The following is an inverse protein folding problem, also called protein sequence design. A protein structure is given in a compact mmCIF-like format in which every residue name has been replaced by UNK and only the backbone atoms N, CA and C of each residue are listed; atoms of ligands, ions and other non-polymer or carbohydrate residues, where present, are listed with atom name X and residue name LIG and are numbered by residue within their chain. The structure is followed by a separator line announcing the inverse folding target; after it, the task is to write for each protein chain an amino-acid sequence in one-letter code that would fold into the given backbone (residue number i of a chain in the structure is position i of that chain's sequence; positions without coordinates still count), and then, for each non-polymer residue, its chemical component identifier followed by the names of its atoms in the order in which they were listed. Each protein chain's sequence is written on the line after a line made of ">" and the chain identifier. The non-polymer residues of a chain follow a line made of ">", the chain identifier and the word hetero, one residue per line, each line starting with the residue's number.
data_IF_195834496928
#
_entry.id   IF_195834496928
#
_cell.length_a   1.000
_cell.length_b   1.000
_cell.length_c   1.000
_cell.angle_alpha   90.00
_cell.angle_beta   90.00
_cell.angle_gamma   90.00
#
_symmetry.space_group_name_H-M   'P 1'
#
loop_
_entity.id
_entity.type
_entity.pdbx_description
1 polymer ?
#
# COMPACT_ATOMS: atom_id res chain seq x y z
N UNK A 1 1.94 17.86 -3.04
CA UNK A 1 1.81 16.60 -3.46
C UNK A 1 0.19 16.82 -3.39
N UNK A 2 -0.34 15.68 -4.35
CA UNK A 2 -1.72 16.09 -4.66
C UNK A 2 -2.13 14.49 -4.29
N UNK A 3 -3.20 15.16 -3.06
CA UNK A 3 -4.05 14.13 -2.09
C UNK A 3 -4.45 12.95 -3.08
N UNK A 4 -4.85 13.33 -4.32
CA UNK A 4 -5.64 12.17 -4.80
C UNK A 4 -4.33 11.66 -5.21
N UNK A 5 -3.28 11.27 -5.69
CA UNK A 5 -2.20 10.02 -6.18
C UNK A 5 -1.93 9.21 -4.42
N UNK A 6 -1.96 10.12 -3.41
CA UNK A 6 -1.66 8.78 -2.41
C UNK A 6 -2.76 8.17 -2.10
N UNK A 7 -3.97 8.89 -1.99
CA UNK A 7 -5.20 7.94 -2.22
C UNK A 7 -5.30 6.93 -2.91
N UNK A 8 -5.18 7.05 -4.42
CA UNK A 8 -4.69 6.55 -5.37
C UNK A 8 -3.90 5.01 -5.18
N UNK A 9 -2.61 5.35 -4.57
CA UNK A 9 -1.82 4.26 -4.35
C UNK A 9 -2.00 3.26 -2.72
N UNK A 10 -2.50 3.98 -1.80
CA UNK A 10 -3.24 3.49 -0.50
C UNK A 10 -4.73 2.22 -0.79
N UNK A 11 -5.35 3.00 -2.19
CA UNK A 11 -6.51 2.23 -2.61
C UNK A 11 -5.75 0.37 -3.62
N UNK A 12 -4.93 0.65 -3.98
CA UNK A 12 -4.42 -0.05 -5.00
C UNK A 12 -3.54 -1.19 -4.17
N UNK A 13 -3.14 -0.91 -3.10
CA UNK A 13 -2.06 -1.72 -1.76
C UNK A 13 -3.41 -2.52 -1.48
N UNK A 14 -4.48 -1.63 -1.00
CA UNK A 14 -5.74 -2.30 -0.31
C UNK A 14 -6.34 -3.71 -0.61
N UNK A 15 -6.44 -3.63 -2.36
CA UNK A 15 -7.27 -4.33 -3.08
C UNK A 15 -6.15 -5.47 -3.00
N UNK A 16 -4.63 -5.66 -3.20
CA UNK A 16 -3.59 -6.84 -3.01
C UNK A 16 -3.64 -7.32 -2.05
N UNK A 17 -4.28 -6.81 -0.83
CA UNK A 17 -4.53 -7.98 0.10
C UNK A 17 -5.54 -7.92 0.71
N UNK A 18 -6.26 -8.69 1.70
CA UNK A 18 -7.44 -9.00 2.25
C UNK A 18 -7.25 -8.10 3.16
N UNK A 19 -7.61 -6.85 2.95
CA UNK A 19 -7.63 -5.79 4.00
C UNK A 19 -8.64 -5.63 5.05
N UNK A 20 -9.88 -6.30 4.54
CA UNK A 20 -10.98 -6.43 5.64
C UNK A 20 -11.02 -7.49 6.36
N UNK A 21 -9.96 -8.43 6.60
CA UNK A 21 -9.84 -9.50 7.21
C UNK A 21 -9.09 -8.56 8.32
N UNK A 22 -8.12 -7.93 8.26
CA UNK A 22 -7.43 -7.08 9.09
C UNK A 22 -8.12 -6.68 10.59
N UNK A 23 -7.79 -6.92 11.67
CA UNK A 23 -8.28 -6.18 12.71
C UNK A 23 -8.08 -4.28 12.62
N UNK A 24 -8.99 -3.82 13.28
CA UNK A 24 -8.99 -2.43 13.18
C UNK A 24 -7.08 -1.92 13.76
N UNK A 25 -6.74 -1.99 14.30
CA UNK A 25 -5.12 -1.83 14.34
C UNK A 25 -4.28 -2.20 12.92
N UNK A 26 -4.41 -3.44 12.87
CA UNK A 26 -3.81 -4.18 11.54
C UNK A 26 -4.04 -3.17 10.47
N UNK A 27 -5.16 -2.38 10.23
CA UNK A 27 -5.65 -1.66 9.11
C UNK A 27 -5.00 -0.09 8.92
N UNK A 28 -5.16 0.04 10.05
CA UNK A 28 -4.81 1.47 10.79
C UNK A 28 -2.93 1.73 10.66
N UNK A 29 -2.34 0.67 11.00
CA UNK A 29 -1.02 0.06 10.61
C UNK A 29 -0.79 0.26 9.02
N UNK A 30 -1.45 -0.55 8.44
CA UNK A 30 -1.10 -0.97 7.18
C UNK A 30 -1.67 0.54 6.31
N UNK A 31 -2.47 1.03 6.73
CA UNK A 31 -2.84 2.75 5.91
C UNK A 31 -1.53 3.83 6.66
N UNK A 32 -1.19 3.58 7.20
CA UNK A 32 -0.12 4.43 7.85
C UNK A 32 1.41 4.37 7.57
N UNK A 33 1.86 3.22 7.30
CA UNK A 33 2.55 2.09 6.64
C UNK A 33 2.57 2.58 4.49
N UNK A 34 1.64 2.29 4.32
CA UNK A 34 1.67 2.95 2.94
C UNK A 34 1.65 4.62 2.56
N UNK A 35 1.19 5.62 3.75
CA UNK A 35 1.30 6.75 3.24
C UNK A 35 2.74 6.81 3.67
N UNK A 36 3.67 6.44 4.79
CA UNK A 36 5.35 6.15 5.04
C UNK A 36 5.94 6.29 3.65
N UNK A 37 5.58 4.83 2.87
CA UNK A 37 6.54 4.78 1.82
C UNK A 37 6.28 5.39 0.92
N UNK A 38 4.89 5.94 0.40
CA UNK A 38 4.25 6.90 -0.64
C UNK A 38 5.44 7.92 -0.45
N UNK A 39 5.54 8.77 0.84
CA UNK A 39 6.24 9.62 0.99
C UNK A 39 7.62 9.86 0.72
N UNK A 40 8.41 8.59 1.06
CA UNK A 40 9.78 8.75 1.47
C UNK A 40 10.35 8.05 0.20
N UNK A 41 9.82 7.49 -0.75
CA UNK A 41 10.16 6.64 -2.30
C UNK A 41 9.69 7.88 -3.12
N UNK A 42 9.07 9.26 -2.74
CA UNK A 42 8.90 10.35 -3.77
C UNK A 42 8.13 9.42 -5.23
N UNK A 43 7.67 8.85 -5.24
CA UNK A 43 7.13 7.90 -5.96
C UNK A 43 6.41 8.64 -7.14
N UNK A 44 6.50 9.16 -7.96
CA UNK A 44 6.71 9.88 -9.37
C UNK A 44 5.04 9.17 -10.06
N UNK A 45 4.07 10.06 -10.80
CA UNK A 45 3.02 9.67 -11.76
C UNK A 45 3.04 8.00 -12.54
N UNK A 46 4.38 7.98 -12.86
CA UNK A 46 4.64 6.56 -13.81
C UNK A 46 4.37 5.71 -12.60
N UNK A 47 5.37 5.41 -11.68
CA UNK A 47 5.76 4.57 -10.95
C UNK A 47 4.62 3.98 -9.88
N UNK A 48 2.90 4.38 -9.55
CA UNK A 48 2.56 3.70 -8.28
C UNK A 48 1.51 2.78 -10.30
N UNK A 49 2.59 1.38 -9.88
CA UNK A 49 1.90 0.27 -10.76
C UNK A 49 1.90 -0.83 -9.81
N UNK A 50 1.17 -2.13 -10.37
CA UNK A 50 1.04 -3.14 -9.53
C UNK A 50 1.94 -3.67 -8.99
N UNK A 51 3.40 -3.59 -9.72
CA UNK A 51 4.72 -3.73 -9.05
C UNK A 51 5.22 -3.34 -8.53
N UNK A 52 5.28 -1.70 -7.85
CA UNK A 52 5.53 -1.20 -6.61
C UNK A 52 4.66 -1.76 -4.86
N UNK A 53 3.25 -1.60 -5.63
CA UNK A 53 2.21 -1.72 -4.67
C UNK A 53 2.43 -3.05 -4.52
N UNK A 54 2.60 -4.42 -5.05
CA UNK A 54 3.29 -5.82 -4.40
C UNK A 54 4.99 -5.41 -3.76
N UNK A 55 5.88 -4.51 -4.56
CA UNK A 55 7.04 -4.72 -3.38
C UNK A 55 6.69 -3.83 -2.10
N UNK A 56 5.89 -2.92 -2.07
CA UNK A 56 5.25 -2.37 -0.35
C UNK A 56 4.74 -3.48 -0.02
N UNK A 57 4.04 -4.73 -0.22
CA UNK A 57 3.15 -5.35 0.78
C UNK A 57 3.95 -6.42 1.17
N UNK A 58 5.32 -7.06 0.33
CA UNK A 58 6.52 -7.39 1.22
C UNK A 58 7.17 -6.93 1.90
N UNK A 59 7.19 -5.39 2.28
CA UNK A 59 8.27 -4.77 3.21
C UNK A 59 6.85 -4.41 4.10
N UNK A 60 5.52 -4.52 4.03
CA UNK A 60 4.40 -4.07 5.06
C UNK A 60 3.95 -5.88 5.74
N UNK A 61 4.01 -6.95 5.36
CA UNK A 61 3.78 -8.10 5.53
C UNK A 61 4.13 -8.97 4.59
N UNK A 62 5.21 -9.79 4.68
CA UNK A 62 5.84 -10.95 3.61
C UNK A 62 5.35 -11.86 3.97
N UNK A 63 4.69 -12.28 5.07
CA UNK A 63 3.44 -13.75 5.14
C UNK A 63 2.34 -13.17 4.59
N UNK A 64 1.58 -12.25 4.05
CA UNK A 64 0.30 -11.81 3.89
C UNK A 64 0.25 -11.26 1.97
N UNK A 65 1.70 -11.59 1.34
CA UNK A 65 1.63 -12.04 -0.03
C UNK A 65 0.47 -12.60 -0.22
N UNK A 66 -0.84 -12.78 -0.67
CA UNK A 66 -1.98 -13.33 -0.96
C UNK A 66 -2.37 -13.68 -2.60
N UNK A 67 -1.90 -14.22 -2.89
CA UNK A 67 -2.07 -14.89 -4.99
C UNK A 67 -2.12 -13.22 -5.81
N UNK A 68 -1.49 -14.07 -6.90
CA UNK A 68 -1.42 -13.50 -8.23
C UNK A 68 -2.95 -13.89 -8.94
#
# INVERSE_FOLDING_TARGET
>A
MSTKKLNKFVDLSKKLVDFKRYQTDEQEEFVSNAIAIYRNNNLGSGAINLQVAKFFLFLVDPRKEVRG
#
